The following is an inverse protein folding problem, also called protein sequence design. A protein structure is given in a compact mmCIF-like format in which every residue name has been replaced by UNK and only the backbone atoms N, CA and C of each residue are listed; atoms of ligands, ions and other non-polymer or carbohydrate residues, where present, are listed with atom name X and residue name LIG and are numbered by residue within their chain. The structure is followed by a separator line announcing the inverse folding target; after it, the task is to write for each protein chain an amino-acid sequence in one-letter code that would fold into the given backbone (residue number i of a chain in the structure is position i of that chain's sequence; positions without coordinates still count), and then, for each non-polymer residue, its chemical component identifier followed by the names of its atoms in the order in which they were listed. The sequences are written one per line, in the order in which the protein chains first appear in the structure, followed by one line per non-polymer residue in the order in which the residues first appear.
data_IF_702998045911
#
_entry.id   IF_702998045911
#
_cell.length_a   1.000
_cell.length_b   1.000
_cell.length_c   1.000
_cell.angle_alpha   90.00
_cell.angle_beta   90.00
_cell.angle_gamma   90.00
#
_symmetry.space_group_name_H-M   'P 1'
#
loop_
_entity.id
_entity.type
_entity.pdbx_description
1 polymer ?
2 non-polymer ?
3 non-polymer ?
4 non-polymer ?
5 water ?
#
# COMPACT_ATOMS: atom_id res chain seq x y z
N UNK A 4 6.32 29.08 -0.78
CA UNK A 4 6.48 27.72 -1.29
C UNK A 4 7.69 27.67 -2.18
N UNK A 5 7.85 28.70 -3.01
CA UNK A 5 8.95 28.81 -3.95
C UNK A 5 10.32 28.79 -3.25
N UNK A 6 10.38 29.27 -2.02
CA UNK A 6 11.67 29.34 -1.33
C UNK A 6 11.84 28.35 -0.20
N UNK A 7 10.96 27.35 -0.14
CA UNK A 7 11.07 26.33 0.90
C UNK A 7 11.68 25.05 0.34
N UNK A 8 12.66 24.52 1.05
CA UNK A 8 13.34 23.31 0.64
C UNK A 8 12.77 22.13 1.41
N UNK A 9 12.40 21.09 0.68
CA UNK A 9 11.83 19.88 1.28
C UNK A 9 12.66 18.67 0.88
N UNK A 10 12.94 17.80 1.84
CA UNK A 10 13.53 16.50 1.55
C UNK A 10 12.44 15.43 1.70
N UNK A 11 12.23 14.61 0.69
CA UNK A 11 11.27 13.49 0.82
C UNK A 11 12.00 12.15 0.86
N UNK A 12 12.11 11.61 2.07
CA UNK A 12 12.74 10.33 2.33
C UNK A 12 11.78 9.21 1.92
N UNK A 13 12.19 8.37 0.98
CA UNK A 13 11.31 7.32 0.46
C UNK A 13 10.48 7.85 -0.70
N UNK A 14 10.95 8.91 -1.33
CA UNK A 14 10.22 9.55 -2.41
C UNK A 14 10.09 8.73 -3.68
N UNK A 15 10.72 7.57 -3.71
CA UNK A 15 10.58 6.67 -4.86
C UNK A 15 9.43 5.71 -4.62
N UNK A 16 8.76 5.87 -3.48
CA UNK A 16 7.67 4.97 -3.11
C UNK A 16 6.29 5.59 -3.29
N UNK A 17 5.28 4.93 -2.72
CA UNK A 17 3.90 5.34 -2.93
C UNK A 17 3.59 6.70 -2.31
N UNK A 18 3.64 6.78 -0.97
CA UNK A 18 3.31 8.02 -0.28
C UNK A 18 4.34 9.12 -0.56
N UNK A 19 5.59 8.73 -0.74
CA UNK A 19 6.66 9.68 -1.06
C UNK A 19 6.53 10.33 -2.42
N UNK A 20 6.27 9.53 -3.45
CA UNK A 20 6.14 10.08 -4.79
C UNK A 20 4.90 10.96 -4.86
N UNK A 21 3.82 10.54 -4.21
CA UNK A 21 2.61 11.34 -4.19
C UNK A 21 2.89 12.71 -3.59
N UNK A 22 3.68 12.73 -2.51
CA UNK A 22 4.04 13.96 -1.85
C UNK A 22 4.86 14.86 -2.77
N UNK A 23 5.90 14.31 -3.41
CA UNK A 23 6.74 15.15 -4.28
C UNK A 23 5.91 15.70 -5.43
N UNK A 24 4.97 14.89 -5.94
CA UNK A 24 4.09 15.35 -7.00
C UNK A 24 3.31 16.59 -6.56
N UNK A 25 2.74 16.53 -5.37
CA UNK A 25 1.86 17.60 -4.93
C UNK A 25 2.65 18.81 -4.44
N UNK A 26 3.91 18.62 -4.12
CA UNK A 26 4.78 19.77 -3.85
C UNK A 26 4.95 20.56 -5.14
N UNK A 27 5.14 19.84 -6.24
CA UNK A 27 5.30 20.50 -7.53
C UNK A 27 4.00 21.18 -7.96
N UNK A 28 2.88 20.50 -7.78
CA UNK A 28 1.58 21.07 -8.15
C UNK A 28 1.26 22.29 -7.30
N UNK A 29 1.75 22.33 -6.07
CA UNK A 29 1.44 23.45 -5.21
C UNK A 29 2.35 24.65 -5.50
N UNK A 30 3.32 24.48 -6.40
CA UNK A 30 4.16 25.59 -6.80
C UNK A 30 5.49 25.64 -6.08
N UNK A 31 5.90 24.53 -5.47
CA UNK A 31 7.23 24.48 -4.89
C UNK A 31 8.23 24.42 -6.04
N UNK A 32 9.39 25.03 -5.84
CA UNK A 32 10.44 25.02 -6.84
C UNK A 32 11.09 23.65 -6.90
N UNK A 33 11.08 23.02 -8.08
CA UNK A 33 11.62 21.67 -8.30
C UNK A 33 13.03 21.46 -7.75
N UNK A 34 13.94 22.39 -8.00
CA UNK A 34 15.30 22.28 -7.49
C UNK A 34 15.37 22.32 -5.95
N UNK A 35 14.29 22.75 -5.31
CA UNK A 35 14.23 22.80 -3.84
C UNK A 35 13.69 21.52 -3.22
N UNK A 36 13.29 20.56 -4.05
CA UNK A 36 12.78 19.30 -3.56
C UNK A 36 13.81 18.20 -3.80
N UNK A 37 14.19 17.51 -2.73
CA UNK A 37 15.14 16.41 -2.86
C UNK A 37 14.51 15.09 -2.46
N UNK A 38 14.41 14.20 -3.42
CA UNK A 38 13.93 12.85 -3.16
C UNK A 38 15.10 11.93 -2.82
N UNK A 39 15.08 11.40 -1.61
CA UNK A 39 16.10 10.47 -1.13
C UNK A 39 15.48 9.07 -0.97
N UNK A 40 15.83 8.15 -1.88
CA UNK A 40 15.35 6.76 -1.80
C UNK A 40 16.50 5.83 -2.16
N UNK A 41 16.63 4.71 -1.45
CA UNK A 41 17.64 3.71 -1.77
C UNK A 41 17.63 3.33 -3.25
N UNK A 42 16.42 3.26 -3.83
CA UNK A 42 16.27 2.93 -5.23
C UNK A 42 15.70 4.09 -6.01
N UNK A 43 16.12 4.24 -7.27
CA UNK A 43 15.52 5.21 -8.18
C UNK A 43 14.02 4.96 -8.38
N UNK A 44 13.25 6.02 -8.51
CA UNK A 44 11.80 5.93 -8.70
C UNK A 44 11.48 5.31 -10.08
N UNK A 45 10.53 4.34 -10.11
CA UNK A 45 9.83 3.72 -8.99
C UNK A 45 10.72 2.73 -8.24
N UNK A 46 10.79 2.87 -6.93
CA UNK A 46 11.67 2.03 -6.14
C UNK A 46 11.36 0.55 -6.28
N UNK A 47 12.35 -0.22 -6.70
CA UNK A 47 12.20 -1.64 -6.86
C UNK A 47 11.82 -2.39 -5.58
N UNK A 48 12.03 -1.77 -4.42
CA UNK A 48 11.65 -2.48 -3.19
C UNK A 48 10.40 -1.84 -2.56
N UNK A 49 9.86 -0.81 -3.21
CA UNK A 49 8.59 -0.23 -2.80
C UNK A 49 7.45 -1.26 -2.88
N UNK A 50 6.54 -1.21 -1.92
CA UNK A 50 5.34 -2.05 -1.97
C UNK A 50 4.52 -1.74 -3.22
N UNK A 51 4.65 -0.53 -3.74
CA UNK A 51 3.92 -0.13 -4.93
C UNK A 51 4.57 -0.60 -6.22
N UNK A 52 5.74 -1.23 -6.09
CA UNK A 52 6.43 -1.78 -7.26
C UNK A 52 5.83 -3.14 -7.60
N UNK A 53 4.72 -3.11 -8.34
CA UNK A 53 3.86 -4.26 -8.52
C UNK A 53 3.11 -4.13 -9.82
N UNK A 54 2.89 -5.25 -10.50
CA UNK A 54 2.08 -5.25 -11.72
C UNK A 54 0.78 -4.49 -11.50
N UNK A 55 0.11 -4.78 -10.39
CA UNK A 55 -1.19 -4.20 -10.15
C UNK A 55 -1.56 -4.13 -8.67
N UNK A 56 -2.60 -3.36 -8.38
CA UNK A 56 -3.18 -3.29 -7.03
C UNK A 56 -4.69 -3.19 -7.20
N UNK A 57 -5.43 -3.51 -6.15
CA UNK A 57 -6.86 -3.29 -6.18
C UNK A 57 -7.25 -1.87 -5.74
N UNK A 58 -8.18 -1.24 -6.45
CA UNK A 58 -8.82 -0.02 -5.96
C UNK A 58 -10.24 -0.33 -5.51
N UNK A 59 -10.50 -0.21 -4.22
CA UNK A 59 -11.81 -0.54 -3.70
C UNK A 59 -12.26 0.42 -2.61
N UNK A 60 -13.53 0.33 -2.25
CA UNK A 60 -14.08 1.18 -1.22
C UNK A 60 -14.00 0.50 0.14
N UNK A 61 -13.68 1.27 1.18
CA UNK A 61 -13.71 0.79 2.55
C UNK A 61 -14.09 1.92 3.48
N UNK A 62 -14.92 1.63 4.49
CA UNK A 62 -15.37 2.66 5.42
C UNK A 62 -14.97 2.35 6.85
N UNK A 63 -13.81 1.73 7.02
CA UNK A 63 -13.38 1.26 8.33
C UNK A 63 -13.10 2.41 9.27
N UNK A 64 -12.28 3.34 8.82
CA UNK A 64 -11.98 4.50 9.64
C UNK A 64 -12.61 5.76 9.10
N UNK A 65 -12.56 6.81 9.92
CA UNK A 65 -13.31 8.03 9.73
C UNK A 65 -12.96 8.77 8.42
N UNK A 66 -11.66 8.89 8.08
CA UNK A 66 -11.43 9.61 6.82
C UNK A 66 -11.59 8.76 5.56
N UNK A 67 -11.73 7.45 5.72
CA UNK A 67 -11.67 6.51 4.58
C UNK A 67 -12.62 6.86 3.43
N UNK A 68 -13.85 7.26 3.77
CA UNK A 68 -14.83 7.62 2.75
C UNK A 68 -14.37 8.77 1.86
N UNK A 69 -13.95 9.87 2.48
CA UNK A 69 -13.54 11.04 1.73
C UNK A 69 -12.25 10.79 0.96
N UNK A 70 -11.33 10.06 1.57
CA UNK A 70 -10.06 9.75 0.90
C UNK A 70 -10.30 8.90 -0.34
N UNK A 71 -11.19 7.92 -0.20
CA UNK A 71 -11.51 7.03 -1.31
C UNK A 71 -12.18 7.77 -2.46
N UNK A 72 -13.17 8.60 -2.14
CA UNK A 72 -13.85 9.40 -3.15
C UNK A 72 -12.87 10.35 -3.82
N UNK A 73 -12.01 10.96 -3.01
CA UNK A 73 -10.98 11.86 -3.53
C UNK A 73 -10.11 11.12 -4.53
N UNK A 74 -9.67 9.92 -4.14
CA UNK A 74 -8.77 9.15 -4.99
C UNK A 74 -9.47 8.70 -6.27
N UNK A 75 -10.71 8.23 -6.12
CA UNK A 75 -11.49 7.78 -7.26
C UNK A 75 -11.59 8.86 -8.33
N UNK A 76 -11.96 10.06 -7.90
CA UNK A 76 -12.13 11.20 -8.80
C UNK A 76 -10.88 11.39 -9.64
N UNK A 77 -9.73 11.35 -8.98
CA UNK A 77 -8.45 11.48 -9.65
C UNK A 77 -8.07 10.26 -10.50
N UNK A 78 -8.36 9.05 -10.05
CA UNK A 78 -8.05 7.87 -10.88
C UNK A 78 -8.86 7.92 -12.16
N UNK A 79 -10.03 8.53 -12.11
CA UNK A 79 -10.91 8.60 -13.28
C UNK A 79 -10.62 9.82 -14.17
N UNK A 80 -10.11 10.91 -13.61
CA UNK A 80 -10.08 12.18 -14.34
C UNK A 80 -8.74 12.87 -14.43
N UNK A 81 -7.82 12.52 -13.54
CA UNK A 81 -6.48 13.12 -13.60
C UNK A 81 -5.73 12.46 -14.76
N UNK A 82 -5.36 13.26 -15.77
CA UNK A 82 -4.71 12.77 -16.99
C UNK A 82 -3.39 12.07 -16.68
N UNK A 83 -2.76 12.39 -15.56
CA UNK A 83 -1.55 11.69 -15.15
C UNK A 83 -1.85 10.25 -14.70
N UNK A 84 -2.95 10.06 -13.98
CA UNK A 84 -3.23 8.75 -13.39
C UNK A 84 -4.25 7.92 -14.18
N UNK A 85 -5.13 8.61 -14.92
CA UNK A 85 -6.23 7.98 -15.66
C UNK A 85 -5.86 6.71 -16.49
N UNK A 86 -4.70 6.73 -17.19
CA UNK A 86 -4.39 5.52 -17.98
C UNK A 86 -4.19 4.24 -17.18
N UNK A 87 -4.01 4.35 -15.86
CA UNK A 87 -3.61 3.20 -15.08
C UNK A 87 -4.73 2.61 -14.22
N UNK A 88 -5.92 3.18 -14.33
CA UNK A 88 -7.05 2.69 -13.57
C UNK A 88 -7.95 1.87 -14.49
N UNK A 89 -8.20 0.63 -14.11
CA UNK A 89 -9.05 -0.24 -14.90
C UNK A 89 -10.33 -0.51 -14.13
N UNK A 90 -11.39 0.18 -14.54
CA UNK A 90 -12.63 0.16 -13.80
C UNK A 90 -13.46 -1.06 -14.17
N UNK A 91 -12.99 -2.23 -13.76
CA UNK A 91 -13.70 -3.47 -14.07
C UNK A 91 -14.60 -3.88 -12.90
N UNK A 92 -14.52 -3.13 -11.81
CA UNK A 92 -15.29 -3.43 -10.62
C UNK A 92 -14.64 -4.52 -9.82
N UNK A 93 -15.23 -4.83 -8.67
CA UNK A 93 -14.74 -5.88 -7.81
C UNK A 93 -15.92 -6.66 -7.26
N UNK A 94 -15.79 -7.98 -7.18
CA UNK A 94 -16.80 -8.77 -6.50
C UNK A 94 -16.20 -9.54 -5.33
N UNK A 95 -16.71 -9.27 -4.13
CA UNK A 95 -16.34 -10.06 -2.97
C UNK A 95 -17.32 -11.22 -2.88
N UNK A 96 -16.79 -12.41 -2.62
CA UNK A 96 -17.64 -13.59 -2.54
C UNK A 96 -17.34 -14.38 -1.27
N UNK A 97 -18.30 -15.22 -0.91
CA UNK A 97 -18.18 -16.14 0.20
C UNK A 97 -19.24 -17.23 0.09
N UNK A 98 -18.94 -18.40 0.63
CA UNK A 98 -19.95 -19.44 0.76
C UNK A 98 -20.13 -19.91 2.20
N UNK A 99 -19.40 -19.31 3.13
CA UNK A 99 -19.56 -19.70 4.54
C UNK A 99 -20.65 -18.87 5.21
N UNK A 100 -21.15 -19.34 6.35
CA UNK A 100 -22.18 -18.62 7.08
C UNK A 100 -21.66 -17.29 7.58
N UNK A 101 -20.46 -17.29 8.16
CA UNK A 101 -19.82 -16.09 8.71
C UNK A 101 -19.39 -15.16 7.57
N UNK A 102 -18.92 -15.75 6.48
CA UNK A 102 -18.45 -14.99 5.35
C UNK A 102 -19.58 -14.23 4.67
N UNK A 103 -20.71 -14.90 4.48
CA UNK A 103 -21.87 -14.27 3.85
C UNK A 103 -22.43 -13.17 4.74
N UNK A 104 -22.37 -13.38 6.05
CA UNK A 104 -22.82 -12.39 7.04
C UNK A 104 -21.97 -11.12 6.94
N UNK A 105 -20.66 -11.31 6.84
CA UNK A 105 -19.73 -10.19 6.73
C UNK A 105 -19.97 -9.40 5.45
N UNK A 106 -20.33 -10.11 4.38
CA UNK A 106 -20.61 -9.46 3.09
C UNK A 106 -21.85 -8.59 3.19
N UNK A 107 -22.89 -9.14 3.81
CA UNK A 107 -24.15 -8.41 3.97
C UNK A 107 -23.98 -7.19 4.87
N UNK A 108 -23.26 -7.37 5.99
CA UNK A 108 -23.01 -6.26 6.89
C UNK A 108 -22.18 -5.18 6.21
N UNK A 109 -21.21 -5.59 5.41
CA UNK A 109 -20.39 -4.66 4.67
C UNK A 109 -21.23 -3.82 3.72
N UNK A 110 -22.10 -4.50 2.98
CA UNK A 110 -23.02 -3.82 2.08
C UNK A 110 -23.83 -2.78 2.85
N UNK A 111 -24.39 -3.20 3.97
CA UNK A 111 -25.24 -2.33 4.76
C UNK A 111 -24.48 -1.10 5.28
N UNK A 112 -23.19 -1.26 5.58
CA UNK A 112 -22.37 -0.14 6.04
C UNK A 112 -22.19 0.90 4.95
N UNK A 113 -22.12 0.45 3.71
CA UNK A 113 -22.01 1.37 2.59
C UNK A 113 -23.28 2.21 2.52
N UNK A 114 -24.42 1.54 2.65
CA UNK A 114 -25.71 2.21 2.66
C UNK A 114 -25.83 3.23 3.79
N UNK A 115 -25.36 2.85 4.98
CA UNK A 115 -25.51 3.70 6.16
C UNK A 115 -24.67 4.98 6.09
N UNK A 116 -23.76 5.04 5.12
CA UNK A 116 -23.05 6.27 4.84
C UNK A 116 -24.02 7.32 4.32
N UNK A 117 -25.11 6.85 3.72
CA UNK A 117 -26.20 7.69 3.32
C UNK A 117 -25.90 8.63 2.16
N UNK A 118 -24.95 8.25 1.31
CA UNK A 118 -24.60 9.11 0.19
C UNK A 118 -25.02 8.54 -1.17
N UNK A 119 -25.74 7.41 -1.15
CA UNK A 119 -26.23 6.82 -2.37
C UNK A 119 -25.36 5.71 -2.96
N UNK A 120 -24.56 5.05 -2.12
CA UNK A 120 -23.65 4.00 -2.60
C UNK A 120 -24.38 2.74 -3.09
N UNK A 121 -25.65 2.60 -2.76
CA UNK A 121 -26.41 1.45 -3.23
C UNK A 121 -26.60 1.51 -4.75
N UNK A 122 -26.33 2.66 -5.34
CA UNK A 122 -26.48 2.81 -6.79
C UNK A 122 -25.35 2.16 -7.57
N UNK A 123 -24.21 1.92 -6.92
CA UNK A 123 -23.07 1.33 -7.64
C UNK A 123 -22.51 0.14 -6.90
N UNK A 124 -23.18 -0.26 -5.83
CA UNK A 124 -22.80 -1.43 -5.02
C UNK A 124 -24.01 -2.35 -4.84
N UNK A 125 -23.87 -3.62 -5.18
CA UNK A 125 -25.04 -4.52 -5.18
C UNK A 125 -24.78 -5.83 -4.47
N UNK A 126 -25.77 -6.28 -3.68
CA UNK A 126 -25.72 -7.60 -3.09
C UNK A 126 -26.16 -8.62 -4.14
N UNK A 127 -25.35 -9.65 -4.39
CA UNK A 127 -25.75 -10.67 -5.34
C UNK A 127 -26.15 -11.94 -4.58
N UNK A 128 -27.42 -12.29 -4.66
CA UNK A 128 -27.96 -13.40 -3.87
C UNK A 128 -28.17 -14.69 -4.67
N UNK A 129 -27.98 -14.63 -5.98
CA UNK A 129 -28.19 -15.83 -6.81
C UNK A 129 -26.96 -16.19 -7.64
N UNK A 130 -26.94 -17.44 -8.10
CA UNK A 130 -25.88 -17.94 -8.97
C UNK A 130 -25.82 -17.16 -10.27
N UNK A 131 -26.99 -16.94 -10.85
CA UNK A 131 -27.10 -16.26 -12.13
C UNK A 131 -26.48 -14.86 -12.08
N UNK A 132 -26.73 -14.14 -11.00
CA UNK A 132 -26.23 -12.76 -10.87
C UNK A 132 -24.71 -12.77 -10.78
N UNK A 133 -24.16 -13.78 -10.13
CA UNK A 133 -22.72 -13.90 -9.95
C UNK A 133 -22.03 -14.24 -11.26
N UNK A 134 -22.63 -15.18 -12.00
CA UNK A 134 -22.13 -15.59 -13.30
C UNK A 134 -22.25 -14.48 -14.33
N UNK A 135 -23.25 -13.63 -14.16
CA UNK A 135 -23.44 -12.51 -15.06
C UNK A 135 -22.27 -11.53 -14.94
N UNK A 136 -21.74 -11.34 -13.74
CA UNK A 136 -20.63 -10.41 -13.59
C UNK A 136 -19.28 -11.08 -13.83
N UNK A 137 -19.22 -12.39 -13.63
CA UNK A 137 -17.98 -13.15 -13.73
C UNK A 137 -18.15 -14.44 -14.53
N UNK A 138 -18.32 -14.32 -15.86
CA UNK A 138 -18.67 -15.44 -16.75
C UNK A 138 -17.64 -16.58 -16.79
N UNK A 139 -16.47 -16.39 -16.21
CA UNK A 139 -15.43 -17.41 -16.22
C UNK A 139 -15.68 -18.48 -15.15
N UNK A 140 -16.50 -18.19 -14.16
CA UNK A 140 -16.87 -19.20 -13.17
C UNK A 140 -17.75 -20.27 -13.84
N UNK A 141 -17.80 -21.46 -13.25
CA UNK A 141 -18.81 -22.44 -13.64
C UNK A 141 -19.93 -22.42 -12.61
N UNK A 142 -21.11 -22.89 -13.02
CA UNK A 142 -22.26 -22.87 -12.13
C UNK A 142 -22.01 -23.75 -10.91
N UNK A 143 -21.36 -24.90 -11.14
CA UNK A 143 -21.05 -25.81 -10.05
C UNK A 143 -20.04 -25.22 -9.07
N UNK A 144 -19.06 -24.50 -9.61
CA UNK A 144 -18.02 -23.89 -8.79
C UNK A 144 -18.61 -22.96 -7.74
N UNK A 145 -19.66 -22.23 -8.11
CA UNK A 145 -20.17 -21.19 -7.23
C UNK A 145 -21.44 -21.59 -6.48
N UNK A 146 -21.70 -22.88 -6.35
CA UNK A 146 -22.88 -23.32 -5.60
C UNK A 146 -22.75 -22.84 -4.16
N UNK A 147 -23.76 -22.12 -3.69
CA UNK A 147 -23.79 -21.64 -2.33
C UNK A 147 -23.08 -20.31 -2.13
N UNK A 148 -22.47 -19.78 -3.19
CA UNK A 148 -21.79 -18.50 -3.08
C UNK A 148 -22.80 -17.36 -3.01
N UNK A 149 -22.44 -16.32 -2.29
CA UNK A 149 -23.14 -15.04 -2.35
C UNK A 149 -22.12 -13.99 -2.75
N UNK A 150 -22.58 -12.91 -3.37
CA UNK A 150 -21.66 -11.90 -3.84
C UNK A 150 -22.03 -10.48 -3.46
N UNK A 151 -20.99 -9.66 -3.33
CA UNK A 151 -21.11 -8.20 -3.18
C UNK A 151 -20.30 -7.55 -4.30
N UNK A 152 -20.99 -6.88 -5.21
CA UNK A 152 -20.34 -6.26 -6.37
C UNK A 152 -20.21 -4.76 -6.21
N UNK A 153 -18.99 -4.27 -6.31
CA UNK A 153 -18.71 -2.83 -6.23
C UNK A 153 -18.27 -2.31 -7.59
N UNK A 154 -19.14 -1.53 -8.24
CA UNK A 154 -18.92 -1.14 -9.62
C UNK A 154 -17.91 -0.01 -9.77
N UNK A 155 -17.61 0.66 -8.67
CA UNK A 155 -16.76 1.86 -8.74
C UNK A 155 -15.29 1.52 -8.84
N UNK A 156 -14.90 0.35 -8.36
CA UNK A 156 -13.51 -0.02 -8.28
C UNK A 156 -12.95 -0.78 -9.48
N UNK A 157 -11.92 -1.57 -9.22
CA UNK A 157 -11.22 -2.29 -10.26
C UNK A 157 -9.77 -2.49 -9.86
N UNK A 158 -8.85 -2.39 -10.81
CA UNK A 158 -7.44 -2.52 -10.45
C UNK A 158 -6.60 -1.38 -11.02
N UNK A 159 -5.38 -1.29 -10.51
CA UNK A 159 -4.47 -0.18 -10.81
C UNK A 159 -3.15 -0.73 -11.28
N UNK A 160 -2.62 -0.18 -12.36
CA UNK A 160 -1.28 -0.57 -12.82
C UNK A 160 -0.25 0.15 -11.96
N UNK A 161 0.14 -0.48 -10.86
CA UNK A 161 0.84 0.19 -9.77
C UNK A 161 2.20 0.80 -10.13
N UNK A 162 3.13 -0.06 -10.54
CA UNK A 162 4.46 0.42 -10.89
C UNK A 162 4.41 1.43 -12.02
N UNK A 163 3.49 1.23 -12.96
CA UNK A 163 3.37 2.19 -14.06
C UNK A 163 2.95 3.57 -13.56
N UNK A 164 2.07 3.62 -12.57
CA UNK A 164 1.59 4.90 -12.07
C UNK A 164 2.69 5.62 -11.29
N UNK A 165 3.46 4.91 -10.48
CA UNK A 165 4.55 5.55 -9.74
C UNK A 165 5.63 6.00 -10.70
N UNK A 166 5.93 5.17 -11.69
CA UNK A 166 6.86 5.58 -12.75
C UNK A 166 6.38 6.83 -13.46
N UNK A 167 5.06 6.97 -13.64
CA UNK A 167 4.52 8.16 -14.30
C UNK A 167 4.79 9.41 -13.46
N UNK A 168 4.68 9.29 -12.14
CA UNK A 168 5.05 10.41 -11.28
C UNK A 168 6.54 10.71 -11.41
N UNK A 169 7.35 9.66 -11.33
CA UNK A 169 8.79 9.79 -11.47
C UNK A 169 9.25 10.46 -12.74
N UNK A 170 8.66 10.10 -13.88
CA UNK A 170 9.02 10.76 -15.14
C UNK A 170 8.81 12.27 -15.03
N UNK A 171 7.68 12.67 -14.46
CA UNK A 171 7.35 14.09 -14.31
C UNK A 171 8.30 14.81 -13.38
N UNK A 172 8.61 14.19 -12.24
CA UNK A 172 9.54 14.75 -11.27
C UNK A 172 10.90 15.04 -11.91
N UNK A 173 11.38 14.07 -12.69
CA UNK A 173 12.67 14.21 -13.35
C UNK A 173 12.62 15.22 -14.49
N UNK A 174 11.50 15.26 -15.19
CA UNK A 174 11.34 16.26 -16.25
C UNK A 174 11.38 17.64 -15.63
N UNK A 175 10.85 17.76 -14.42
CA UNK A 175 10.75 19.05 -13.75
C UNK A 175 12.05 19.49 -13.09
N UNK A 176 12.97 18.55 -12.87
CA UNK A 176 14.26 18.90 -12.28
C UNK A 176 14.32 18.72 -10.78
N UNK A 177 13.47 17.84 -10.25
CA UNK A 177 13.57 17.44 -8.87
C UNK A 177 14.95 16.80 -8.62
N UNK A 178 15.56 17.08 -7.46
CA UNK A 178 16.85 16.50 -7.10
C UNK A 178 16.67 15.10 -6.53
N UNK A 179 17.62 14.20 -6.80
CA UNK A 179 17.52 12.83 -6.30
C UNK A 179 18.82 12.38 -5.65
N UNK A 180 18.70 11.45 -4.70
CA UNK A 180 19.84 10.69 -4.21
C UNK A 180 19.40 9.23 -4.12
N UNK A 181 20.18 8.31 -4.67
CA UNK A 181 19.85 6.88 -4.56
C UNK A 181 21.05 6.12 -3.97
N UNK A 182 20.84 4.84 -3.65
CA UNK A 182 21.92 4.04 -3.11
C UNK A 182 22.22 4.50 -1.71
N UNK A 183 23.48 4.38 -1.29
CA UNK A 183 23.87 4.80 0.04
C UNK A 183 23.68 6.30 0.22
N UNK A 184 23.85 7.06 -0.86
CA UNK A 184 23.62 8.51 -0.81
C UNK A 184 22.13 8.84 -0.82
N UNK A 185 21.28 7.82 -0.92
CA UNK A 185 19.84 8.01 -0.88
C UNK A 185 19.21 7.35 0.32
N UNK A 186 20.02 6.71 1.15
CA UNK A 186 19.51 5.89 2.24
C UNK A 186 19.60 6.62 3.56
N UNK A 187 18.44 7.04 4.07
CA UNK A 187 18.35 7.78 5.33
C UNK A 187 19.06 7.08 6.47
N UNK A 188 19.95 7.80 7.14
CA UNK A 188 20.63 7.28 8.32
C UNK A 188 20.13 7.98 9.59
N UNK A 189 20.14 9.31 9.60
CA UNK A 189 19.67 10.06 10.76
C UNK A 189 19.23 11.46 10.35
N UNK A 190 18.39 12.11 11.18
CA UNK A 190 18.04 13.49 10.88
C UNK A 190 19.14 14.42 11.39
N UNK A 191 19.20 15.63 10.83
CA UNK A 191 20.12 16.66 11.29
C UNK A 191 19.38 17.70 12.11
N UNK A 192 20.00 18.14 13.20
CA UNK A 192 19.40 19.12 14.11
C UNK A 192 20.30 20.34 14.25
N UNK A 193 19.68 21.48 14.50
CA UNK A 193 20.41 22.72 14.73
C UNK A 193 21.13 22.68 16.07
N UNK A 194 20.44 22.20 17.09
CA UNK A 194 21.02 22.11 18.43
C UNK A 194 20.91 20.69 18.96
N UNK A 195 21.73 20.38 19.96
CA UNK A 195 21.79 19.04 20.52
C UNK A 195 20.51 18.64 21.24
N UNK A 196 19.64 19.61 21.51
CA UNK A 196 18.36 19.33 22.14
C UNK A 196 17.41 18.63 21.18
N UNK A 197 17.80 18.56 19.92
CA UNK A 197 17.05 17.78 18.98
C UNK A 197 15.65 18.36 18.75
N UNK A 198 15.41 19.65 18.89
CA UNK A 198 14.06 20.17 18.76
C UNK A 198 13.83 20.90 17.44
N UNK A 199 14.88 21.04 16.66
CA UNK A 199 14.76 21.67 15.35
C UNK A 199 15.51 20.88 14.31
N UNK A 200 14.78 20.16 13.47
CA UNK A 200 15.37 19.40 12.39
C UNK A 200 15.71 20.32 11.22
N UNK A 201 16.91 20.16 10.68
CA UNK A 201 17.36 20.99 9.57
C UNK A 201 17.80 20.17 8.36
N UNK A 202 17.56 18.87 8.40
CA UNK A 202 17.95 18.02 7.30
C UNK A 202 18.16 16.57 7.67
N UNK A 203 18.80 15.82 6.77
CA UNK A 203 19.13 14.42 7.04
C UNK A 203 20.54 14.07 6.55
N UNK A 204 21.13 13.08 7.21
CA UNK A 204 22.36 12.47 6.75
C UNK A 204 22.08 11.04 6.30
N UNK A 205 22.65 10.66 5.16
CA UNK A 205 22.47 9.32 4.61
C UNK A 205 23.61 8.41 5.06
N UNK A 206 23.49 7.10 4.82
CA UNK A 206 24.46 6.14 5.38
C UNK A 206 25.88 6.31 4.83
N UNK A 207 26.03 7.03 3.73
CA UNK A 207 27.36 7.28 3.16
C UNK A 207 28.04 8.48 3.79
N UNK A 208 27.30 9.25 4.57
CA UNK A 208 27.84 10.43 5.22
C UNK A 208 27.36 11.72 4.59
N UNK A 209 26.73 11.62 3.43
CA UNK A 209 26.22 12.81 2.74
C UNK A 209 25.15 13.52 3.56
N UNK A 210 25.31 14.82 3.72
CA UNK A 210 24.33 15.62 4.44
C UNK A 210 23.50 16.45 3.48
N UNK A 211 22.19 16.49 3.75
CA UNK A 211 21.23 17.30 3.01
C UNK A 211 20.51 18.23 3.97
N UNK A 212 20.44 19.52 3.64
CA UNK A 212 19.78 20.51 4.48
C UNK A 212 18.51 21.03 3.83
N UNK A 213 17.46 21.24 4.64
CA UNK A 213 16.18 21.67 4.12
C UNK A 213 15.30 22.21 5.26
N UNK A 214 14.26 22.93 4.89
CA UNK A 214 13.37 23.51 5.87
C UNK A 214 12.51 22.44 6.53
N UNK A 215 12.10 21.45 5.74
CA UNK A 215 11.23 20.40 6.23
C UNK A 215 11.63 19.05 5.64
N UNK A 216 11.44 18.00 6.42
CA UNK A 216 11.76 16.64 5.99
C UNK A 216 10.53 15.74 6.13
N UNK A 217 10.17 15.02 5.07
CA UNK A 217 9.05 14.06 5.11
C UNK A 217 9.59 12.64 5.13
N UNK A 218 9.22 11.88 6.16
CA UNK A 218 9.63 10.49 6.26
C UNK A 218 8.54 9.58 5.69
N UNK A 219 8.70 9.14 4.46
CA UNK A 219 7.71 8.29 3.82
C UNK A 219 8.39 7.00 3.42
N UNK A 220 8.93 6.29 4.40
CA UNK A 220 9.76 5.15 4.12
C UNK A 220 8.99 3.84 4.27
N UNK A 221 7.67 3.91 4.21
CA UNK A 221 6.84 2.71 4.22
C UNK A 221 7.21 1.76 5.35
N UNK A 222 7.35 0.48 5.02
CA UNK A 222 7.69 -0.55 6.00
C UNK A 222 9.05 -0.34 6.67
N UNK A 223 9.86 0.59 6.15
CA UNK A 223 11.18 0.83 6.72
C UNK A 223 11.18 1.98 7.73
N UNK A 224 10.11 2.77 7.71
CA UNK A 224 9.99 3.95 8.56
C UNK A 224 10.28 3.66 10.03
N UNK A 225 9.69 2.59 10.54
CA UNK A 225 9.81 2.19 11.95
C UNK A 225 11.20 1.68 12.30
N UNK A 226 11.98 1.33 11.27
CA UNK A 226 13.36 0.91 11.46
C UNK A 226 14.33 2.08 11.47
N UNK A 227 13.93 3.18 10.85
CA UNK A 227 14.84 4.31 10.65
C UNK A 227 14.78 5.30 11.81
N UNK A 228 13.57 5.49 12.31
CA UNK A 228 13.36 6.30 13.51
C UNK A 228 12.45 5.57 14.48
N UNK A 229 12.50 5.96 15.76
CA UNK A 229 11.68 5.30 16.77
C UNK A 229 10.24 5.78 16.73
N UNK A 230 9.34 4.91 16.30
CA UNK A 230 7.91 5.24 16.27
C UNK A 230 7.22 4.63 17.50
N UNK A 231 8.04 4.16 18.44
CA UNK A 231 7.56 3.67 19.74
C UNK A 231 6.53 2.56 19.55
N UNK A 232 6.83 1.67 18.62
CA UNK A 232 5.99 0.51 18.27
C UNK A 232 4.59 0.88 17.79
N UNK A 233 4.44 2.10 17.28
CA UNK A 233 3.21 2.48 16.59
C UNK A 233 3.05 1.70 15.29
N UNK A 234 4.17 1.33 14.68
CA UNK A 234 4.16 0.69 13.38
C UNK A 234 4.94 -0.62 13.37
N UNK A 235 4.25 -1.72 13.07
CA UNK A 235 4.92 -3.01 12.95
C UNK A 235 4.88 -3.47 11.50
N UNK A 236 6.06 -3.65 10.92
CA UNK A 236 6.14 -3.96 9.51
C UNK A 236 5.90 -5.45 9.26
N UNK A 237 5.11 -5.74 8.23
CA UNK A 237 4.73 -7.12 7.91
C UNK A 237 4.77 -7.39 6.42
N UNK A 238 5.08 -8.64 6.07
CA UNK A 238 5.13 -9.05 4.67
C UNK A 238 3.88 -9.79 4.23
N UNK A 239 3.37 -9.42 3.07
CA UNK A 239 2.34 -10.22 2.41
C UNK A 239 2.95 -10.83 1.17
N UNK A 240 2.25 -11.79 0.57
CA UNK A 240 2.82 -12.59 -0.49
C UNK A 240 1.94 -12.63 -1.74
N UNK A 241 2.58 -12.93 -2.87
CA UNK A 241 1.87 -13.18 -4.11
C UNK A 241 2.70 -14.06 -5.02
N UNK A 242 2.00 -14.76 -5.92
CA UNK A 242 2.63 -15.51 -6.99
C UNK A 242 2.00 -15.09 -8.31
N UNK A 243 2.63 -15.48 -9.42
CA UNK A 243 2.08 -15.20 -10.73
C UNK A 243 1.83 -16.51 -11.49
N UNK A 244 0.83 -16.49 -12.36
CA UNK A 244 0.67 -17.57 -13.34
C UNK A 244 0.49 -16.94 -14.71
N UNK A 245 0.98 -17.61 -15.74
CA UNK A 245 0.87 -17.09 -17.10
C UNK A 245 -0.17 -17.83 -17.92
N UNK A 246 -1.08 -17.07 -18.52
CA UNK A 246 -2.08 -17.62 -19.41
C UNK A 246 -1.72 -17.34 -20.86
N UNK A 247 -2.13 -18.23 -21.75
CA UNK A 247 -2.13 -17.96 -23.17
C UNK A 247 -3.19 -16.91 -23.46
N UNK A 248 -3.10 -16.26 -24.63
CA UNK A 248 -4.16 -15.34 -25.02
C UNK A 248 -5.54 -16.01 -25.04
N UNK A 249 -5.60 -17.26 -25.48
CA UNK A 249 -6.86 -18.00 -25.51
C UNK A 249 -7.37 -18.29 -24.10
N UNK A 250 -6.46 -18.64 -23.20
CA UNK A 250 -6.83 -18.88 -21.80
C UNK A 250 -7.24 -17.56 -21.14
N UNK A 251 -6.51 -16.50 -21.46
CA UNK A 251 -6.77 -15.20 -20.86
C UNK A 251 -8.08 -14.60 -21.35
N UNK A 252 -8.55 -15.00 -22.53
CA UNK A 252 -9.64 -14.28 -23.16
C UNK A 252 -10.92 -14.29 -22.31
N UNK A 253 -11.16 -15.38 -21.60
CA UNK A 253 -12.36 -15.49 -20.78
C UNK A 253 -12.34 -14.52 -19.60
N UNK A 254 -11.15 -14.02 -19.28
CA UNK A 254 -11.00 -13.15 -18.13
C UNK A 254 -10.89 -11.67 -18.47
N UNK A 255 -10.96 -11.33 -19.76
CA UNK A 255 -10.81 -9.95 -20.21
C UNK A 255 -11.85 -9.03 -19.59
N UNK A 256 -11.39 -7.96 -18.93
CA UNK A 256 -12.25 -6.98 -18.28
C UNK A 256 -13.14 -7.56 -17.19
N UNK A 257 -12.74 -8.70 -16.66
CA UNK A 257 -13.50 -9.35 -15.59
C UNK A 257 -13.20 -8.65 -14.25
N UNK A 258 -14.19 -8.60 -13.35
CA UNK A 258 -13.99 -7.91 -12.07
C UNK A 258 -12.92 -8.56 -11.20
N UNK A 259 -12.23 -7.77 -10.37
CA UNK A 259 -11.39 -8.32 -9.30
C UNK A 259 -12.19 -9.25 -8.42
N UNK A 260 -11.69 -10.45 -8.18
CA UNK A 260 -12.41 -11.41 -7.34
C UNK A 260 -11.75 -11.58 -5.97
N UNK A 261 -12.51 -11.41 -4.92
CA UNK A 261 -12.00 -11.55 -3.55
C UNK A 261 -12.88 -12.40 -2.65
N UNK A 262 -12.25 -13.20 -1.83
CA UNK A 262 -12.94 -13.97 -0.78
C UNK A 262 -12.03 -13.99 0.44
N UNK A 263 -12.54 -13.48 1.56
CA UNK A 263 -11.72 -13.31 2.75
C UNK A 263 -11.12 -14.58 3.33
N UNK A 264 -11.69 -15.73 2.98
CA UNK A 264 -11.15 -16.99 3.47
C UNK A 264 -10.08 -17.57 2.54
N UNK A 265 -9.85 -16.89 1.40
CA UNK A 265 -8.89 -17.38 0.41
C UNK A 265 -7.90 -16.32 -0.05
N UNK A 266 -8.41 -15.17 -0.49
CA UNK A 266 -7.55 -14.13 -1.04
C UNK A 266 -8.16 -13.55 -2.30
N UNK A 267 -7.34 -13.21 -3.29
CA UNK A 267 -7.87 -12.59 -4.51
C UNK A 267 -6.99 -12.79 -5.73
N UNK A 268 -7.57 -12.56 -6.91
CA UNK A 268 -6.77 -12.50 -8.13
C UNK A 268 -7.29 -11.36 -8.97
N UNK A 269 -6.47 -10.92 -9.91
CA UNK A 269 -6.78 -9.84 -10.81
C UNK A 269 -6.66 -10.37 -12.22
N UNK A 270 -7.47 -9.85 -13.14
CA UNK A 270 -7.44 -10.29 -14.54
C UNK A 270 -6.03 -10.23 -15.13
N UNK A 271 -5.73 -11.15 -16.08
CA UNK A 271 -4.42 -11.15 -16.74
C UNK A 271 -4.05 -9.82 -17.39
N UNK A 272 -2.81 -9.38 -17.21
CA UNK A 272 -2.41 -8.10 -17.76
C UNK A 272 -2.17 -8.25 -19.25
N UNK A 273 -1.56 -7.24 -19.88
CA UNK A 273 -1.40 -7.26 -21.34
C UNK A 273 -0.47 -8.38 -21.81
N UNK A 274 0.20 -9.04 -20.86
CA UNK A 274 1.11 -10.12 -21.18
C UNK A 274 0.57 -11.49 -20.73
N UNK A 275 -0.67 -11.50 -20.25
CA UNK A 275 -1.33 -12.74 -19.87
C UNK A 275 -0.97 -13.21 -18.46
N UNK A 276 -0.50 -12.29 -17.63
CA UNK A 276 -0.11 -12.64 -16.27
C UNK A 276 -1.19 -12.37 -15.24
N UNK A 277 -1.56 -13.39 -14.49
CA UNK A 277 -2.48 -13.25 -13.36
C UNK A 277 -1.72 -13.27 -12.04
N UNK A 278 -1.87 -12.22 -11.24
CA UNK A 278 -1.31 -12.19 -9.90
C UNK A 278 -2.32 -12.75 -8.92
N UNK A 279 -1.86 -13.57 -7.98
CA UNK A 279 -2.74 -14.11 -6.95
C UNK A 279 -2.19 -13.81 -5.56
N UNK A 280 -3.07 -13.33 -4.68
CA UNK A 280 -2.72 -13.16 -3.28
C UNK A 280 -3.59 -14.05 -2.42
N UNK A 281 -3.03 -14.50 -1.30
CA UNK A 281 -3.87 -15.14 -0.29
C UNK A 281 -4.27 -14.06 0.70
N UNK A 282 -5.04 -14.42 1.71
CA UNK A 282 -5.31 -13.53 2.80
C UNK A 282 -4.86 -14.14 4.11
N UNK A 283 -4.01 -13.44 4.85
CA UNK A 283 -3.49 -13.89 6.13
C UNK A 283 -2.98 -12.64 6.84
N UNK A 284 -2.68 -12.75 8.15
CA UNK A 284 -2.30 -11.54 8.90
C UNK A 284 -0.89 -11.01 8.62
N UNK A 285 -0.11 -11.65 7.76
CA UNK A 285 1.22 -11.16 7.45
C UNK A 285 2.36 -11.84 8.22
N UNK A 286 3.58 -11.57 7.78
CA UNK A 286 4.79 -12.12 8.41
C UNK A 286 5.74 -11.00 8.84
N UNK A 287 6.26 -11.09 10.06
CA UNK A 287 7.29 -10.16 10.49
C UNK A 287 8.66 -10.76 10.22
N UNK A 288 9.69 -9.92 10.26
CA UNK A 288 11.08 -10.35 10.14
C UNK A 288 11.85 -9.62 11.21
N UNK A 289 11.76 -10.13 12.44
CA UNK A 289 12.28 -9.42 13.58
C UNK A 289 13.80 -9.44 13.63
N UNK A 290 14.31 -8.27 13.97
CA UNK A 290 15.73 -8.03 14.17
C UNK A 290 15.86 -6.93 15.19
N UNK A 291 17.01 -6.87 15.81
CA UNK A 291 17.33 -5.66 16.50
C UNK A 291 18.05 -4.70 15.60
N UNK A 292 17.58 -3.45 15.63
CA UNK A 292 17.98 -2.39 14.73
C UNK A 292 17.92 -1.12 15.55
N UNK A 293 18.89 -0.23 15.38
CA UNK A 293 18.87 1.02 16.11
C UNK A 293 18.22 2.09 15.25
N UNK A 294 16.94 2.39 15.52
CA UNK A 294 16.33 3.51 14.81
C UNK A 294 16.89 4.79 15.43
N UNK A 295 16.55 5.93 14.88
CA UNK A 295 16.97 7.18 15.52
C UNK A 295 15.79 7.75 16.29
N UNK A 296 16.05 8.28 17.47
CA UNK A 296 14.98 8.71 18.36
C UNK A 296 14.84 7.68 19.45
N UNK A 297 15.24 6.46 19.12
CA UNK A 297 15.40 5.47 20.16
C UNK A 297 16.64 5.92 20.96
N UNK A 298 17.85 6.05 20.33
CA UNK A 298 18.49 5.43 19.18
C UNK A 298 19.27 4.21 19.65
N UNK A 299 19.08 3.84 20.91
CA UNK A 299 19.49 2.54 21.42
C UNK A 299 18.94 1.45 20.51
N UNK A 300 19.54 0.25 20.51
CA UNK A 300 18.92 -0.72 19.60
C UNK A 300 17.52 -1.17 20.12
N UNK A 301 16.64 -1.68 19.25
CA UNK A 301 15.26 -2.02 19.62
C UNK A 301 14.69 -3.14 18.70
N UNK A 302 13.93 -4.10 19.22
CA UNK A 302 13.36 -5.08 18.29
C UNK A 302 12.23 -4.47 17.51
N UNK A 303 12.41 -4.50 16.20
CA UNK A 303 11.51 -3.92 15.25
C UNK A 303 11.48 -4.94 14.12
N UNK A 304 10.34 -5.07 13.46
CA UNK A 304 10.28 -5.95 12.31
C UNK A 304 10.89 -5.20 11.13
N UNK A 305 11.98 -5.75 10.58
CA UNK A 305 12.71 -5.14 9.46
C UNK A 305 12.47 -5.91 8.17
N UNK A 306 12.03 -5.23 7.11
CA UNK A 306 11.82 -5.87 5.81
C UNK A 306 13.06 -6.56 5.28
N UNK A 307 12.89 -7.79 4.83
CA UNK A 307 13.88 -8.52 4.07
C UNK A 307 13.60 -8.24 2.59
N UNK A 308 14.42 -7.39 1.98
CA UNK A 308 14.09 -6.83 0.66
C UNK A 308 14.35 -7.77 -0.51
N UNK A 309 13.30 -8.03 -1.28
CA UNK A 309 13.39 -8.87 -2.47
C UNK A 309 14.22 -8.18 -3.55
N UNK A 310 14.23 -6.85 -3.55
CA UNK A 310 15.08 -6.11 -4.48
C UNK A 310 16.55 -6.38 -4.19
N UNK A 311 16.95 -6.28 -2.92
CA UNK A 311 18.36 -6.50 -2.57
C UNK A 311 18.66 -8.00 -2.51
N UNK A 312 17.63 -8.82 -2.39
CA UNK A 312 17.80 -10.27 -2.40
C UNK A 312 16.76 -10.99 -3.27
N UNK A 313 16.94 -10.94 -4.60
CA UNK A 313 15.99 -11.49 -5.57
C UNK A 313 15.75 -12.99 -5.44
N UNK A 314 16.67 -13.71 -4.80
CA UNK A 314 16.57 -15.17 -4.66
C UNK A 314 15.65 -15.61 -3.52
N UNK A 315 15.12 -14.63 -2.78
CA UNK A 315 14.09 -14.91 -1.79
C UNK A 315 12.75 -15.15 -2.48
N UNK A 316 11.94 -16.02 -1.91
CA UNK A 316 10.57 -16.21 -2.39
C UNK A 316 9.57 -15.93 -1.27
N UNK A 317 8.86 -16.97 -0.84
CA UNK A 317 7.95 -16.89 0.27
C UNK A 317 7.99 -18.21 1.07
N UNK A 318 7.41 -18.22 2.28
CA UNK A 318 7.43 -19.47 3.05
C UNK A 318 6.65 -20.60 2.37
N UNK A 319 6.90 -21.84 2.80
CA UNK A 319 6.17 -22.99 2.28
C UNK A 319 4.68 -22.86 2.55
N UNK A 320 4.33 -22.31 3.72
CA UNK A 320 2.93 -22.17 4.11
C UNK A 320 2.16 -21.29 3.13
N UNK A 321 2.84 -20.29 2.57
CA UNK A 321 2.24 -19.38 1.61
C UNK A 321 1.97 -20.06 0.28
N UNK A 322 2.86 -20.95 -0.12
CA UNK A 322 2.66 -21.73 -1.33
C UNK A 322 1.34 -22.48 -1.21
N UNK A 323 1.11 -23.07 -0.03
CA UNK A 323 -0.11 -23.84 0.21
C UNK A 323 -1.37 -22.97 0.06
N UNK A 324 -1.37 -21.80 0.72
CA UNK A 324 -2.57 -20.97 0.75
C UNK A 324 -2.83 -20.28 -0.59
N UNK A 325 -1.76 -19.93 -1.30
CA UNK A 325 -1.92 -19.38 -2.63
C UNK A 325 -2.51 -20.42 -3.58
N UNK A 326 -2.06 -21.66 -3.47
CA UNK A 326 -2.60 -22.72 -4.33
C UNK A 326 -4.07 -23.00 -4.00
N UNK A 327 -4.45 -22.81 -2.74
CA UNK A 327 -5.85 -22.97 -2.34
C UNK A 327 -6.74 -21.91 -2.96
N UNK A 328 -6.21 -20.69 -3.07
CA UNK A 328 -6.90 -19.59 -3.72
C UNK A 328 -7.06 -19.88 -5.20
N UNK A 329 -6.03 -20.45 -5.80
CA UNK A 329 -6.10 -20.80 -7.21
C UNK A 329 -7.12 -21.92 -7.42
N UNK A 330 -7.16 -22.90 -6.52
CA UNK A 330 -8.17 -23.95 -6.61
C UNK A 330 -9.58 -23.38 -6.44
N UNK A 331 -9.72 -22.39 -5.56
CA UNK A 331 -11.04 -21.82 -5.29
C UNK A 331 -11.58 -21.03 -6.49
N UNK A 332 -10.74 -20.17 -7.05
CA UNK A 332 -11.15 -19.21 -8.07
C UNK A 332 -10.87 -19.65 -9.49
N UNK A 333 -9.80 -20.42 -9.65
CA UNK A 333 -9.25 -20.77 -10.96
C UNK A 333 -8.87 -22.23 -11.11
N UNK A 334 -9.78 -23.17 -10.75
CA UNK A 334 -9.43 -24.60 -10.73
C UNK A 334 -8.91 -25.13 -12.06
N UNK A 335 -9.34 -24.54 -13.18
CA UNK A 335 -8.88 -24.96 -14.50
C UNK A 335 -7.38 -24.69 -14.70
N UNK A 336 -6.80 -23.91 -13.79
CA UNK A 336 -5.39 -23.55 -13.87
C UNK A 336 -4.57 -24.16 -12.73
N UNK A 337 -5.08 -25.21 -12.10
CA UNK A 337 -4.39 -25.81 -10.96
C UNK A 337 -3.01 -26.35 -11.33
N UNK A 338 -2.80 -26.66 -12.60
CA UNK A 338 -1.51 -27.21 -13.04
C UNK A 338 -0.59 -26.14 -13.64
N UNK A 339 -1.04 -24.89 -13.64
CA UNK A 339 -0.18 -23.79 -14.07
C UNK A 339 0.96 -23.64 -13.06
N UNK A 340 2.17 -23.35 -13.56
CA UNK A 340 3.33 -23.21 -12.69
C UNK A 340 3.38 -21.82 -12.08
N UNK A 341 3.55 -21.76 -10.76
CA UNK A 341 3.69 -20.48 -10.08
C UNK A 341 5.10 -19.93 -10.29
N UNK A 342 5.22 -18.62 -10.43
CA UNK A 342 6.53 -18.00 -10.57
C UNK A 342 6.50 -16.53 -10.15
N UNK A 343 7.68 -15.90 -10.11
CA UNK A 343 7.83 -14.57 -9.52
C UNK A 343 7.22 -14.53 -8.13
N UNK A 344 7.41 -15.63 -7.41
CA UNK A 344 7.12 -15.70 -5.99
C UNK A 344 7.88 -14.62 -5.25
N UNK A 345 7.17 -13.81 -4.47
CA UNK A 345 7.82 -12.72 -3.73
C UNK A 345 7.04 -12.26 -2.49
N UNK A 346 7.74 -11.55 -1.60
CA UNK A 346 7.15 -10.94 -0.42
C UNK A 346 7.10 -9.41 -0.58
N UNK A 347 6.02 -8.82 -0.08
CA UNK A 347 5.75 -7.39 -0.28
C UNK A 347 5.44 -6.79 1.08
N UNK A 348 6.10 -5.68 1.42
CA UNK A 348 6.14 -5.20 2.80
C UNK A 348 5.30 -3.94 3.06
N UNK A 349 4.57 -3.96 4.16
CA UNK A 349 3.79 -2.83 4.63
C UNK A 349 4.07 -2.65 6.10
N UNK A 350 3.50 -1.60 6.69
CA UNK A 350 3.66 -1.36 8.11
C UNK A 350 2.27 -1.02 8.66
N UNK A 351 1.86 -1.77 9.68
CA UNK A 351 0.54 -1.62 10.29
C UNK A 351 0.56 -0.70 11.51
N UNK A 352 -0.42 0.18 11.61
CA UNK A 352 -0.75 0.83 12.88
C UNK A 352 -1.79 -0.01 13.62
N UNK A 353 -2.07 0.34 14.88
CA UNK A 353 -3.03 -0.40 15.69
C UNK A 353 -4.45 -0.33 15.13
N UNK A 354 -4.87 0.86 14.73
CA UNK A 354 -6.24 1.06 14.25
C UNK A 354 -6.32 1.11 12.71
N UNK A 355 -5.20 0.87 12.05
CA UNK A 355 -5.09 0.84 10.59
C UNK A 355 -5.31 2.22 9.94
N UNK A 356 -5.31 3.27 10.76
CA UNK A 356 -5.22 4.64 10.27
C UNK A 356 -3.77 4.98 9.91
N UNK A 357 -3.59 5.96 9.03
CA UNK A 357 -2.25 6.39 8.66
C UNK A 357 -1.51 7.02 9.86
N UNK A 358 -0.19 7.13 9.74
CA UNK A 358 0.60 7.91 10.67
C UNK A 358 1.18 9.06 9.87
N UNK A 359 0.48 10.19 9.91
CA UNK A 359 0.84 11.35 9.12
C UNK A 359 0.81 12.58 10.02
N UNK A 360 1.99 13.04 10.44
CA UNK A 360 2.08 14.04 11.49
C UNK A 360 3.48 14.59 11.65
N UNK A 361 3.59 15.73 12.32
CA UNK A 361 4.90 16.23 12.65
C UNK A 361 5.43 15.42 13.82
N UNK A 362 6.73 15.17 13.84
CA UNK A 362 7.37 14.52 14.98
C UNK A 362 7.11 15.36 16.23
N UNK A 363 6.82 14.71 17.36
CA UNK A 363 6.47 15.43 18.59
C UNK A 363 7.57 16.37 19.06
N UNK A 364 8.84 15.96 18.90
CA UNK A 364 9.96 16.77 19.35
C UNK A 364 10.69 17.44 18.18
N UNK A 365 10.96 16.68 17.11
CA UNK A 365 11.73 17.19 15.98
C UNK A 365 10.92 18.05 15.04
N UNK A 366 10.71 19.33 15.37
CA UNK A 366 9.95 20.21 14.50
C UNK A 366 10.66 20.31 13.14
N UNK A 367 9.89 20.38 12.07
CA UNK A 367 10.46 20.35 10.75
C UNK A 367 10.50 18.93 10.18
N UNK A 368 10.45 17.94 11.06
CA UNK A 368 10.45 16.54 10.64
C UNK A 368 9.02 16.01 10.65
N UNK A 369 8.59 15.43 9.53
CA UNK A 369 7.21 14.96 9.40
C UNK A 369 7.15 13.48 9.05
N UNK A 370 6.23 12.76 9.68
CA UNK A 370 6.02 11.36 9.35
C UNK A 370 4.89 11.24 8.35
N UNK A 371 5.07 10.35 7.39
CA UNK A 371 4.05 10.04 6.40
C UNK A 371 4.09 8.55 6.12
N UNK A 372 3.55 7.76 7.05
CA UNK A 372 3.68 6.31 6.95
C UNK A 372 2.46 5.63 7.58
N UNK A 373 2.61 4.40 8.03
CA UNK A 373 1.48 3.65 8.60
C UNK A 373 0.43 3.30 7.55
N UNK A 374 0.90 2.92 6.37
CA UNK A 374 0.05 2.64 5.22
C UNK A 374 -0.97 1.54 5.53
N UNK A 375 -0.59 0.65 6.44
CA UNK A 375 -1.45 -0.44 6.94
C UNK A 375 -1.99 -1.35 5.83
N UNK A 376 -1.23 -1.43 4.74
CA UNK A 376 -1.49 -2.39 3.68
C UNK A 376 -2.69 -2.09 2.80
N UNK A 377 -3.23 -0.88 2.90
CA UNK A 377 -4.39 -0.54 2.07
C UNK A 377 -4.32 0.89 1.54
N UNK A 378 -3.12 1.34 1.20
CA UNK A 378 -2.94 2.72 0.80
C UNK A 378 -2.41 2.96 -0.60
N UNK A 379 -2.23 1.93 -1.43
CA UNK A 379 -1.77 2.25 -2.77
C UNK A 379 -2.86 2.99 -3.52
N UNK A 380 -4.11 2.67 -3.20
CA UNK A 380 -5.25 3.35 -3.80
C UNK A 380 -5.13 4.88 -3.63
N UNK A 381 -4.43 5.32 -2.59
CA UNK A 381 -4.33 6.75 -2.27
C UNK A 381 -3.18 7.45 -2.96
N UNK A 382 -2.54 6.77 -3.90
CA UNK A 382 -1.43 7.35 -4.65
C UNK A 382 -1.75 8.75 -5.23
N UNK A 383 -2.93 8.94 -5.84
CA UNK A 383 -3.08 10.26 -6.47
C UNK A 383 -3.27 11.40 -5.49
N UNK A 384 -3.88 11.13 -4.34
CA UNK A 384 -4.34 12.20 -3.45
C UNK A 384 -3.62 12.33 -2.11
N UNK A 385 -2.95 11.29 -1.64
CA UNK A 385 -2.41 11.36 -0.28
C UNK A 385 -1.38 12.50 -0.15
N UNK A 386 -0.64 12.77 -1.22
CA UNK A 386 0.37 13.81 -1.20
C UNK A 386 -0.22 15.19 -0.96
N UNK A 387 -1.45 15.41 -1.43
CA UNK A 387 -2.13 16.67 -1.22
C UNK A 387 -2.29 16.97 0.26
N UNK A 388 -2.58 15.93 1.06
CA UNK A 388 -2.76 16.13 2.49
C UNK A 388 -1.44 16.17 3.24
N UNK A 389 -0.40 15.51 2.72
CA UNK A 389 0.91 15.61 3.35
C UNK A 389 1.39 17.05 3.23
N UNK A 390 1.17 17.66 2.08
CA UNK A 390 1.53 19.06 1.87
C UNK A 390 0.70 19.96 2.79
N UNK A 391 -0.61 19.69 2.90
CA UNK A 391 -1.46 20.45 3.81
C UNK A 391 -0.89 20.41 5.21
N UNK A 392 -0.48 19.22 5.64
CA UNK A 392 0.18 19.03 6.94
C UNK A 392 1.42 19.91 7.10
N UNK A 393 2.31 19.87 6.10
CA UNK A 393 3.53 20.68 6.13
C UNK A 393 3.21 22.15 6.34
N UNK A 394 2.09 22.58 5.76
CA UNK A 394 1.77 24.00 5.73
C UNK A 394 0.82 24.41 6.85
N UNK A 395 0.53 23.47 7.75
CA UNK A 395 -0.37 23.71 8.86
C UNK A 395 -1.82 23.85 8.46
N UNK A 396 -2.23 23.20 7.37
CA UNK A 396 -3.58 23.39 6.85
C UNK A 396 -4.38 22.10 6.82
N UNK A 397 -3.86 21.04 7.42
CA UNK A 397 -4.53 19.73 7.38
C UNK A 397 -5.80 19.76 8.22
N UNK A 398 -6.92 19.37 7.63
CA UNK A 398 -8.21 19.43 8.34
C UNK A 398 -8.30 18.36 9.43
N UNK A 399 -9.04 18.68 10.48
CA UNK A 399 -9.15 17.85 11.67
C UNK A 399 -9.57 16.40 11.40
N UNK A 400 -10.38 16.15 10.37
CA UNK A 400 -10.84 14.78 10.11
C UNK A 400 -9.66 13.88 9.80
N UNK A 401 -8.65 14.43 9.13
CA UNK A 401 -7.44 13.70 8.77
C UNK A 401 -6.44 13.79 9.91
N UNK A 402 -6.17 15.01 10.35
CA UNK A 402 -5.17 15.27 11.37
C UNK A 402 -5.34 14.41 12.63
N UNK A 403 -6.58 14.30 13.10
CA UNK A 403 -6.86 13.59 14.34
C UNK A 403 -6.66 12.09 14.20
N UNK A 404 -7.05 11.56 13.04
CA UNK A 404 -6.92 10.15 12.73
C UNK A 404 -5.47 9.74 12.55
N UNK A 405 -4.64 10.68 12.10
CA UNK A 405 -3.28 10.38 11.65
C UNK A 405 -2.23 10.77 12.68
N UNK A 406 -2.69 11.28 13.82
CA UNK A 406 -1.80 11.90 14.80
C UNK A 406 -0.83 10.92 15.48
N UNK A 407 0.24 11.48 16.05
CA UNK A 407 1.19 10.73 16.85
C UNK A 407 0.44 10.06 18.00
N UNK A 408 0.55 8.74 18.12
CA UNK A 408 -0.22 8.03 19.16
C UNK A 408 0.43 6.76 19.71
N UNK A 409 1.60 6.89 20.35
CA UNK A 409 2.26 5.71 20.92
C UNK A 409 1.45 5.09 22.06
N UNK A 410 1.39 3.75 22.11
CA UNK A 410 0.65 3.06 23.15
C UNK A 410 -0.84 3.00 22.88
N UNK A 411 -1.23 3.23 21.63
CA UNK A 411 -2.65 3.25 21.28
C UNK A 411 -3.18 1.89 20.85
N UNK A 412 -2.40 0.84 21.09
CA UNK A 412 -2.85 -0.50 20.77
C UNK A 412 -1.76 -1.38 20.19
N UNK A 413 -2.05 -2.67 20.03
CA UNK A 413 -1.05 -3.62 19.57
C UNK A 413 -1.02 -3.73 18.05
N UNK A 414 0.04 -3.17 17.47
CA UNK A 414 0.16 -3.13 16.01
C UNK A 414 0.54 -4.48 15.41
N UNK A 415 0.96 -5.42 16.25
CA UNK A 415 1.33 -6.74 15.76
C UNK A 415 0.07 -7.49 15.31
N UNK A 416 -1.02 -7.28 16.05
CA UNK A 416 -2.31 -7.82 15.65
C UNK A 416 -3.03 -6.82 14.74
N UNK A 417 -2.96 -5.55 15.12
CA UNK A 417 -3.65 -4.49 14.40
C UNK A 417 -5.13 -4.84 14.26
N UNK A 418 -5.71 -4.54 13.10
CA UNK A 418 -7.13 -4.81 12.87
C UNK A 418 -7.36 -6.16 12.22
N UNK A 419 -6.32 -6.99 12.22
CA UNK A 419 -6.34 -8.25 11.49
C UNK A 419 -6.77 -9.41 12.39
N UNK A 420 -6.76 -10.63 11.84
CA UNK A 420 -7.35 -11.79 12.53
C UNK A 420 -6.45 -12.29 13.65
N UNK A 421 -5.16 -11.96 13.58
CA UNK A 421 -4.19 -12.53 14.50
C UNK A 421 -2.90 -11.73 14.53
N UNK A 422 -2.11 -11.89 15.61
CA UNK A 422 -0.74 -11.38 15.57
C UNK A 422 0.02 -12.08 14.46
N UNK A 423 0.85 -11.35 13.73
CA UNK A 423 1.59 -11.95 12.63
C UNK A 423 2.61 -12.95 13.14
N UNK A 424 2.81 -14.02 12.38
CA UNK A 424 3.90 -14.95 12.67
C UNK A 424 5.20 -14.38 12.12
N UNK A 425 6.33 -14.92 12.57
CA UNK A 425 7.65 -14.42 12.14
C UNK A 425 8.32 -15.35 11.14
N UNK A 426 9.07 -14.77 10.21
CA UNK A 426 9.70 -15.54 9.14
C UNK A 426 10.73 -16.53 9.68
N UNK A 427 11.22 -16.29 10.89
CA UNK A 427 12.17 -17.21 11.50
C UNK A 427 11.50 -18.53 11.85
N UNK A 428 10.16 -18.53 11.89
CA UNK A 428 9.39 -19.70 12.24
C UNK A 428 8.70 -20.32 11.02
N UNK A 429 8.86 -19.68 9.88
CA UNK A 429 8.26 -20.12 8.63
C UNK A 429 9.33 -20.49 7.61
N UNK A 430 9.61 -21.79 7.46
CA UNK A 430 10.68 -22.24 6.56
C UNK A 430 10.31 -22.23 5.07
N UNK A 431 11.28 -21.92 4.21
CA UNK A 431 11.12 -22.14 2.79
C UNK A 431 11.42 -20.97 1.88
N UNK A 432 11.56 -19.78 2.44
CA UNK A 432 11.65 -18.59 1.60
C UNK A 432 13.07 -18.23 1.18
N UNK A 433 14.05 -18.93 1.74
CA UNK A 433 15.45 -18.64 1.45
C UNK A 433 16.09 -19.72 0.59
X LIG B 1 6.48 2.17 -0.03
X LIG B 1 5.72 2.43 -1.16
X LIG B 1 7.12 0.96 0.10
X LIG B 1 7.53 3.27 0.01
X LIG B 1 8.65 3.18 0.82
X LIG B 1 9.91 3.77 0.16
X LIG B 1 10.91 3.95 1.14
X LIG B 1 10.49 2.74 -0.73
X LIG B 1 10.73 3.25 -1.97
X LIG B 1 11.79 2.41 -0.10
X LIG B 1 12.70 2.18 -1.08
X LIG B 1 12.10 3.67 0.58
X LIG B 1 13.05 3.51 1.62
X LIG B 1 13.19 2.54 2.45
X LIG B 1 14.19 2.83 3.24
X LIG B 1 14.68 4.01 2.90
X LIG B 1 15.68 4.78 3.35
X LIG B 1 16.39 4.37 4.34
X LIG B 1 15.96 5.94 2.81
X LIG B 1 15.21 6.36 1.78
X LIG B 1 14.23 5.57 1.34
X LIG B 1 13.95 4.41 1.90
X LIG B 1 -3.02 -1.50 -1.30
X LIG B 1 -4.19 -1.21 -1.90
X LIG B 1 -4.68 -0.11 -1.75
X LIG B 1 -4.81 -2.15 -2.67
X LIG B 1 -4.28 -3.40 -2.85
X LIG B 1 -4.86 -4.20 -3.56
X LIG B 1 -3.06 -3.67 -2.23
X LIG B 1 -2.47 -4.86 -2.39
X LIG B 1 -1.27 -5.08 -1.80
X LIG B 1 -0.67 -6.29 -1.94
X LIG B 1 0.52 -6.58 -1.37
X LIG B 1 1.04 -7.80 -1.61
X LIG B 1 1.16 -5.63 -0.60
X LIG B 1 2.39 -5.87 -0.01
X LIG B 1 0.55 -4.43 -0.43
X LIG B 1 -0.66 -4.12 -1.02
X LIG B 1 -1.24 -2.94 -0.87
X LIG B 1 -2.41 -2.71 -1.45
X LIG B 1 -0.64 -1.88 -0.02
X LIG B 1 0.21 -0.85 -0.72
X LIG B 1 1.12 -1.49 -1.50
X LIG B 1 0.94 -0.07 0.38
X LIG B 1 -0.01 0.40 1.28
X LIG B 1 1.70 1.15 -0.20
X LIG B 1 2.23 0.86 -1.42
X LIG B 1 2.83 1.57 0.79
X LIG B 1 3.41 2.85 0.49
X LIG B 1 4.51 3.39 1.19
X LIG B 1 4.02 3.51 2.46
X LIG B 1 4.84 4.54 0.54
X LIG B 1 5.59 2.36 1.11
X LIG C 1 10.35 -18.05 -8.87
X LIG C 1 10.59 -19.49 -8.69
X LIG C 1 9.25 -17.62 -8.03
X LIG C 1 10.05 -17.77 -10.28
X LIG C 1 11.54 -17.31 -8.48
X LIG D 1 7.47 -23.67 -2.01
X LIG D 1 7.65 -23.58 -3.77
X LIG D 1 9.10 -23.30 -4.16
X LIG D 1 9.25 -23.44 -5.57
X LIG D 1 9.53 -21.89 -3.75
X LIG D 1 10.80 -21.61 -4.34
X LIG D 1 9.62 -21.75 -2.24
X LIG D 1 8.00 -21.80 -1.52
X LIG E 1 -18.50 13.36 1.00
X LIG E 1 -19.82 13.51 2.17
X LIG E 1 -19.27 13.91 3.54
X LIG E 1 -20.38 14.25 4.40
X LIG E 1 -18.46 12.77 4.14
X LIG E 1 -18.21 13.04 5.53
X LIG E 1 -17.14 12.60 3.41
X LIG E 1 -17.44 11.89 1.83
X LIG F 1 -5.13 -7.45 3.44
X LIG F 1 -4.59 -7.59 1.77
X LIG F 1 -3.07 -7.65 1.71
X LIG F 1 -2.63 -7.98 0.39
X LIG F 1 -2.43 -6.32 2.12
X LIG F 1 -1.04 -6.42 1.90
X LIG F 1 -2.67 -6.00 3.59
X LIG F 1 -4.38 -5.65 3.88
X LIG G 1 20.13 0.96 -6.55
X LIG G 1 20.07 0.36 -4.93
X LIG G 1 21.37 0.41 -4.19
X LIG G 1 21.14 -0.16 -2.93
X LIG G 1 22.45 -0.39 -4.86
X LIG G 1 23.59 -0.32 -4.04
X LIG G 1 22.80 0.20 -6.20
X LIG G 1 21.53 -0.17 -7.30
X LIG H 1 6.85 32.28 0.37
X LIG H 1 6.60 30.95 1.52
X LIG H 1 7.29 31.17 2.86
X LIG H 1 6.98 30.06 3.71
X LIG H 1 8.79 31.28 2.66
X LIG H 1 9.47 31.01 3.89
X LIG H 1 9.14 32.67 2.16
X LIG H 1 8.81 32.70 0.43
X LIG I 1 -29.81 -19.32 -7.47
X LIG I 1 -30.98 -18.71 -6.85
X LIG I 1 -30.03 -20.74 -7.68
X LIG I 1 -29.57 -18.68 -8.78
X LIG I 1 -28.66 -19.12 -6.60
X LIG J 1 6.99 -4.54 -12.17
X LIG J 1 6.68 -5.79 -11.49
X LIG J 1 5.80 -4.01 -12.84
X LIG J 1 7.45 -3.57 -11.19
X LIG J 1 8.04 -4.77 -13.16
X LIG K 1 7.62 0.37 -14.74
X LIG K 1 7.35 -0.83 -15.54
X LIG K 1 6.35 1.00 -14.38
X LIG K 1 8.41 1.31 -15.52
X LIG K 1 8.35 0.01 -13.53
#
# INVERSE_FOLDING_TARGET
MAPRANTKIIVVGGGGTMGSSTALHLLRAGYTPSNITVLDTYPIPSAQSAGYDLNKIFGIGLRNKPDLQLYLEALDMWKNDPLFKPFFHNVGQMDVSSTEEGIKKLRMRYQSLLDAGIGLEKTNFLLESEDEILAKAPHFTREQIKGWKGLFCGDGGWLAAAKAINAIGQFLKEQGVKFGFGEAGTFKKPLFADADEKTCIGVETVDGTKYYADKVVLAAGAWSSTLVDLEEQCVSKAWVFAHIQLTPAEAAAYKNTPVIYDGDYGFFIEPDENGIIKVCDEFPGFTHFKMHQPYGSPVPKLISVPRSHAKHPTDTYPHASEVTIKKAINRFLPRFNDKELFNRAMCWCTDTADANLLVCEHPRWKGFYLATGDSGHSFKLLPNIGKHVVELLEGRLESVFKDAWRWRPGSGDALKSRRAAPAKDLADMPGWRNEAKM
FAD PA O1A O2A O5B C5B C4B O4B C3B O3B C2B O2B C1B N9A C8A N7A C5A C6A N6A N1A C2A N3A C4A N1 C2 O2 N3 C4 O4 C4X N5 C5X C6 C7 C7M C8 C8M C9 C9A N10 C10 C1' C2' O2' C3' O3' C4' O4' C5' O5' P O1P O2P O3P
SO4 S O1 O2 O3 O4
D1D S1 C1 C2 O2 C3 O3 C4 S4
D1D S1 C1 C2 O2 C3 O3 C4 S4
D1D S1 C1 C2 O2 C3 O3 C4 S4
D1D S1 C1 C2 O2 C3 O3 C4 S4
D1D S1 C1 C2 O2 C3 O3 C4 S4
SO4 S O1 O2 O3 O4
SO4 S O1 O2 O3 O4
SO4 S O1 O2 O3 O4
#
